data_IF_664297418454
#
_entry.id   IF_664297418454
#
_cell.length_a   1.000
_cell.length_b   1.000
_cell.length_c   1.000
_cell.angle_alpha   90.00
_cell.angle_beta   90.00
_cell.angle_gamma   90.00
#
_symmetry.space_group_name_H-M   'P 1'
#
loop_
_entity.id
_entity.type
_entity.pdbx_description
1 polymer ?
#
# COMPACT_ATOMS: atom_id res chain seq x y z
N UNK A 1 -11.06 -4.60 21.75
CA UNK A 1 -10.09 -4.23 20.57
C UNK A 1 -9.61 -4.63 19.49
N UNK A 2 -9.44 -4.65 18.09
CA UNK A 2 -9.22 -5.78 17.35
C UNK A 2 -7.57 -5.31 17.56
N UNK A 3 -6.91 -6.88 17.55
CA UNK A 3 -5.51 -6.13 16.75
C UNK A 3 -5.11 -5.68 15.49
N UNK A 4 -4.60 -4.60 15.37
CA UNK A 4 -3.79 -4.42 13.90
C UNK A 4 -2.34 -5.04 14.31
N UNK A 5 -1.64 -5.83 13.81
CA UNK A 5 -0.98 -6.45 13.86
C UNK A 5 0.57 -5.78 12.61
N UNK A 6 0.63 -4.10 13.13
CA UNK A 6 1.74 -3.63 13.29
C UNK A 6 3.23 -4.37 13.62
N UNK A 7 3.41 -5.64 12.95
CA UNK A 7 4.62 -5.97 13.25
C UNK A 7 6.12 -5.17 12.71
N UNK A 8 6.99 -4.71 14.12
CA UNK A 8 7.89 -4.78 13.89
C UNK A 8 8.53 -3.01 13.83
N UNK A 9 7.08 -2.50 13.78
CA UNK A 9 6.91 -1.10 13.52
C UNK A 9 7.31 -0.25 15.18
N UNK A 10 6.67 -1.10 16.19
CA UNK A 10 6.56 0.17 17.46
C UNK A 10 7.66 -0.73 18.60
N UNK A 11 8.46 -2.15 18.69
CA UNK A 11 9.38 -2.33 19.67
C UNK A 11 10.30 -1.59 19.12
N UNK A 12 10.90 -0.99 18.26
CA UNK A 12 11.93 0.16 17.95
C UNK A 12 11.68 1.26 18.55
N UNK A 13 10.38 1.91 18.50
CA UNK A 13 9.61 3.22 19.37
C UNK A 13 9.68 3.06 20.62
N UNK A 14 9.37 1.61 21.33
CA UNK A 14 9.69 2.11 22.70
C UNK A 14 11.08 2.27 23.43
N UNK A 15 12.13 0.98 22.46
CA UNK A 15 13.36 1.08 22.66
C UNK A 15 13.93 2.88 22.34
N UNK A 16 13.50 3.49 21.38
CA UNK A 16 14.09 4.98 21.28
C UNK A 16 13.48 6.00 22.07
N UNK A 17 12.47 5.66 23.06
CA UNK A 17 11.62 6.12 23.84
C UNK A 17 12.31 5.72 25.47
N UNK A 18 12.92 5.20 25.64
CA UNK A 18 13.67 4.59 26.84
C UNK A 18 14.93 5.25 26.59
N UNK A 19 15.97 5.31 25.23
CA UNK A 19 17.26 6.35 25.48
C UNK A 19 17.10 7.26 25.21
N UNK A 20 16.03 7.93 24.68
CA UNK A 20 15.95 9.78 25.18
C UNK A 20 15.52 10.33 26.25
N UNK A 21 14.67 9.11 26.77
CA UNK A 21 14.29 9.46 28.60
C UNK A 21 15.70 10.02 29.61
N UNK A 22 16.97 10.07 29.13
CA UNK A 22 17.91 10.06 30.20
C UNK A 22 17.93 11.71 29.25
N UNK A 23 18.03 11.90 28.66
CA UNK A 23 18.41 13.08 27.55
C UNK A 23 17.76 14.35 28.38
N UNK A 24 16.52 13.98 28.32
CA UNK A 24 15.55 14.95 28.50
C UNK A 24 15.21 15.43 29.94
N UNK A 25 15.34 14.25 30.68
CA UNK A 25 15.38 14.48 32.58
C UNK A 25 17.16 15.26 32.83
N UNK A 26 18.10 15.43 31.94
CA UNK A 26 19.08 16.71 32.08
C UNK A 26 18.77 17.88 31.77
N UNK A 27 18.51 17.63 30.03
CA UNK A 27 17.75 19.35 30.03
C UNK A 27 16.57 19.60 30.89
N UNK A 28 15.76 18.95 31.02
CA UNK A 28 14.47 19.83 32.11
C UNK A 28 15.28 19.89 33.53
N UNK A 29 16.40 19.30 33.79
CA UNK A 29 16.79 19.48 35.44
C UNK A 29 17.82 20.77 35.21
N UNK A 30 18.66 21.36 34.02
CA UNK A 30 18.94 22.64 33.64
C UNK A 30 17.77 24.08 33.59
N UNK A 31 17.17 23.91 33.16
CA UNK A 31 15.60 24.42 33.20
C UNK A 31 15.11 24.70 34.15
N UNK A 32 14.83 23.48 34.92
CA UNK A 32 14.65 23.72 36.75
C UNK A 32 15.33 24.51 37.40
N UNK A 33 16.48 24.37 37.09
CA UNK A 33 17.44 25.55 37.84
C UNK A 33 17.38 26.34 37.27
N UNK A 34 16.71 27.14 36.13
CA UNK A 34 16.70 28.44 35.28
C UNK A 34 15.51 28.89 36.53
N UNK A 35 14.08 27.74 36.57
CA UNK A 35 13.27 28.24 36.80
C UNK A 35 13.05 28.74 38.55
N UNK A 36 13.91 27.74 38.99
CA UNK A 36 13.46 28.19 40.89
C UNK A 36 13.86 29.59 41.00
N UNK A 37 15.17 29.73 40.22
CA UNK A 37 16.25 31.50 40.31
C UNK A 37 14.67 32.26 39.79
N UNK A 38 14.08 32.23 39.26
CA UNK A 38 12.82 33.25 38.97
C UNK A 38 11.82 33.26 39.68
N UNK A 39 11.29 31.96 40.68
CA UNK A 39 10.32 31.82 41.15
C UNK A 39 10.39 32.17 42.53
N UNK A 40 11.34 32.36 43.26
CA UNK A 40 11.50 32.45 44.47
C UNK A 40 11.15 34.13 44.48
N UNK A 41 10.88 34.90 43.66
CA UNK A 41 10.45 36.97 43.31
C UNK A 41 8.96 36.83 43.26
N UNK A 42 7.84 35.99 43.30
CA UNK A 42 6.43 36.09 43.67
C UNK A 42 5.71 35.36 44.35
N UNK A 43 5.10 35.49 45.30
CA UNK A 43 4.45 34.46 46.47
C UNK A 43 3.19 34.99 46.62
N UNK A 44 2.33 34.18 47.20
CA UNK A 44 1.13 34.42 47.86
C UNK A 44 -0.46 34.25 46.72
N UNK A 45 -0.79 33.26 46.88
CA UNK A 45 -2.63 32.71 46.51
C UNK A 45 -3.15 31.50 46.90
N UNK A 46 -4.37 31.51 47.40
CA UNK A 46 -4.95 30.65 48.07
C UNK A 46 -6.26 29.86 47.07
N UNK A 47 -6.53 28.57 47.01
CA UNK A 47 -7.29 28.01 46.25
C UNK A 47 -7.42 26.79 45.78
N UNK A 48 -8.55 25.21 46.04
CA UNK A 48 -9.33 25.15 46.50
C UNK A 48 -10.85 24.69 45.92
N UNK A 49 -11.30 24.39 45.64
CA UNK A 49 -11.45 22.73 45.46
C UNK A 49 -12.59 21.80 44.85
N UNK A 50 -12.50 20.40 44.75
CA UNK A 50 -13.40 19.78 44.75
C UNK A 50 -15.15 19.89 43.41
N UNK A 51 -14.95 18.38 42.91
CA UNK A 51 -15.16 16.78 42.96
C UNK A 51 -16.31 16.34 41.64
N UNK A 52 -16.27 15.02 41.54
CA UNK A 52 -17.58 14.55 41.03
C UNK A 52 -17.42 13.86 39.56
N UNK A 53 -17.35 12.50 38.92
CA UNK A 53 -17.84 11.21 38.89
C UNK A 53 -19.31 11.42 38.20
N UNK A 54 -19.85 10.48 38.19
CA UNK A 54 -20.12 8.82 37.38
C UNK A 54 -21.07 8.35 36.44
N UNK A 55 -20.92 7.48 35.61
CA UNK A 55 -20.71 6.61 35.41
C UNK A 55 -21.24 5.53 34.27
N UNK A 56 -21.30 4.28 33.97
CA UNK A 56 -21.97 3.18 33.11
C UNK A 56 -22.35 3.07 31.92
N UNK A 57 -22.45 2.07 30.48
CA UNK A 57 -22.44 0.60 31.20
C UNK A 57 -24.01 0.10 30.76
N UNK A 58 -24.26 -0.79 29.35
CA UNK A 58 -23.59 -2.06 29.09
C UNK A 58 -24.70 -2.20 27.82
N UNK A 59 -24.05 -3.81 27.43
CA UNK A 59 -24.01 -4.58 25.96
C UNK A 59 -25.44 -5.56 25.66
N UNK A 60 -25.41 -5.53 24.63
CA UNK A 60 -26.07 -6.99 24.15
C UNK A 60 -26.16 -7.89 22.40
N UNK A 61 -26.32 -8.98 22.41
CA UNK A 61 -25.91 -9.93 21.25
C UNK A 61 -26.55 -10.00 20.05
N UNK A 62 -26.10 -10.59 19.12
CA UNK A 62 -26.55 -11.86 18.35
C UNK A 62 -25.87 -12.38 17.68
N UNK A 63 -25.83 -13.61 16.81
CA UNK A 63 -25.05 -14.94 16.64
C UNK A 63 -25.82 -15.43 15.46
N UNK A 64 -24.92 -16.08 13.99
CA UNK A 64 -25.72 -16.53 12.70
C UNK A 64 -24.69 -17.80 12.29
N UNK A 65 -25.11 -18.62 11.98
CA UNK A 65 -24.40 -19.40 10.93
C UNK A 65 -23.77 -18.95 9.25
N UNK A 66 -22.84 -19.60 9.55
CA UNK A 66 -22.26 -20.17 7.76
C UNK A 66 -21.41 -21.25 7.38
N UNK A 67 -21.77 -21.46 6.39
CA UNK A 67 -21.34 -22.94 5.96
C UNK A 67 -19.61 -22.73 5.36
N UNK A 68 -18.61 -23.44 5.71
CA UNK A 68 -17.27 -23.59 5.14
C UNK A 68 -16.82 -23.94 3.57
N UNK A 69 -15.85 -23.00 2.98
CA UNK A 69 -15.56 -23.61 1.81
C UNK A 69 -13.28 -23.90 2.03
N UNK A 70 -13.55 -24.80 1.78
CA UNK A 70 -12.16 -25.37 1.80
C UNK A 70 -10.92 -24.53 1.27
N UNK A 71 -10.01 -24.04 1.93
CA UNK A 71 -8.78 -23.19 1.80
C UNK A 71 -7.87 -24.01 0.94
N UNK A 72 -6.81 -23.71 0.00
CA UNK A 72 -5.84 -24.11 -0.19
C UNK A 72 -4.60 -24.24 0.53
N UNK A 73 -4.03 -25.20 1.46
CA UNK A 73 -2.88 -25.06 2.04
C UNK A 73 -1.44 -25.61 1.50
N UNK A 74 -0.81 -24.94 2.22
CA UNK A 74 0.65 -24.93 1.72
C UNK A 74 1.23 -24.44 3.43
N UNK A 75 2.11 -25.28 3.42
CA UNK A 75 3.32 -25.32 4.49
C UNK A 75 4.09 -24.12 3.96
N UNK A 76 5.53 -23.78 5.21
CA UNK A 76 5.99 -24.79 5.91
C UNK A 76 5.71 -23.15 7.27
N UNK A 77 5.77 -23.99 8.41
CA UNK A 77 6.88 -23.07 9.37
C UNK A 77 6.25 -22.03 10.57
N UNK A 78 5.28 -21.10 9.48
CA UNK A 78 5.06 -19.93 10.38
C UNK A 78 3.00 -19.66 10.62
N UNK A 79 2.44 -21.08 11.18
CA UNK A 79 1.02 -21.63 11.31
C UNK A 79 0.18 -20.61 12.11
N UNK A 80 0.61 -19.50 12.15
CA UNK A 80 -0.33 -18.10 12.72
C UNK A 80 -1.66 -17.71 12.07
N UNK A 81 -0.79 -17.38 11.08
CA UNK A 81 -1.69 -15.92 10.06
C UNK A 81 -1.79 -16.55 8.77
N UNK A 82 -2.35 -17.80 8.27
CA UNK A 82 -2.95 -18.06 7.12
C UNK A 82 -4.15 -17.21 6.81
N UNK A 83 -4.18 -16.03 5.65
CA UNK A 83 -5.14 -15.26 5.05
C UNK A 83 -6.11 -16.32 4.63
N UNK A 84 -6.72 -17.05 5.01
CA UNK A 84 -7.89 -18.26 4.34
C UNK A 84 -8.91 -17.19 3.18
N UNK A 85 -9.53 -16.12 3.64
CA UNK A 85 -10.05 -15.44 2.62
C UNK A 85 -9.74 -13.95 2.30
N UNK A 86 -9.46 -13.65 0.91
CA UNK A 86 -8.85 -12.69 0.64
C UNK A 86 -10.19 -11.29 0.96
N UNK A 87 -11.43 -11.69 0.93
CA UNK A 87 -12.57 -10.71 1.81
C UNK A 87 -12.43 -10.40 2.94
N UNK A 88 -11.25 -11.09 3.69
CA UNK A 88 -10.75 -10.58 5.51
C UNK A 88 -9.87 -9.63 5.21
N UNK A 89 -10.01 -9.00 3.94
CA UNK A 89 -8.22 -8.71 3.89
C UNK A 89 -9.06 -6.92 2.90
N UNK A 90 -8.64 -5.56 3.45
CA UNK A 90 -8.84 -4.28 3.09
C UNK A 90 -7.78 -3.66 2.07
N UNK A 91 -7.79 -3.85 0.95
CA UNK A 91 -6.44 -2.92 0.17
C UNK A 91 -6.68 -1.44 -0.08
N UNK A 92 -5.99 -0.99 0.67
CA UNK A 92 -6.08 0.60 0.94
C UNK A 92 -5.02 1.28 -0.52
N UNK A 93 -5.37 1.53 -1.57
CA UNK A 93 -4.89 2.54 -2.84
C UNK A 93 -5.01 3.90 -2.27
N UNK A 94 -4.11 4.56 -2.02
CA UNK A 94 -4.00 5.83 -1.76
C UNK A 94 -2.35 6.61 -2.29
N UNK A 95 -3.11 8.09 -2.46
CA UNK A 95 -1.80 8.66 -2.78
C UNK A 95 -0.56 9.38 -1.67
N UNK A 96 0.58 8.78 -1.97
CA UNK A 96 1.29 9.73 -0.75
C UNK A 96 1.58 11.45 -0.95
N UNK A 97 1.33 11.73 0.25
CA UNK A 97 1.53 13.34 0.33
C UNK A 97 3.00 13.96 0.03
N UNK A 98 4.09 13.20 0.97
CA UNK A 98 5.06 13.76 0.37
C UNK A 98 6.13 12.42 0.11
N UNK A 99 7.18 12.58 -0.15
CA UNK A 99 8.60 12.05 -0.13
C UNK A 99 8.97 10.99 1.26
N UNK A 100 8.30 9.71 1.92
CA UNK A 100 8.80 9.32 3.05
C UNK A 100 7.61 9.75 3.73
N UNK A 101 6.56 10.63 3.47
CA UNK A 101 5.20 10.34 4.81
C UNK A 101 4.10 10.51 3.66
N UNK A 102 3.61 9.52 3.83
CA UNK A 102 2.27 8.62 2.91
C UNK A 102 1.24 9.74 3.30
N UNK A 103 0.44 9.78 4.74
CA UNK A 103 -0.19 10.74 5.26
C UNK A 103 0.66 11.76 6.69
N UNK A 104 0.03 12.84 5.85
CA UNK A 104 1.19 13.96 6.60
C UNK A 104 0.65 14.69 8.00
N UNK A 105 -0.97 13.97 8.01
CA UNK A 105 -1.93 15.16 9.10
C UNK A 105 -2.74 14.14 9.48
N UNK A 106 -2.42 12.66 9.23
CA UNK A 106 -3.44 11.64 9.85
C UNK A 106 -4.86 11.42 8.99
N UNK A 107 -5.68 12.38 8.29
CA UNK A 107 -6.20 12.04 6.85
C UNK A 107 -6.54 10.58 6.60
N UNK A 108 -5.48 10.40 5.76
CA UNK A 108 -5.83 8.54 5.62
C UNK A 108 -6.27 7.67 6.69
N UNK A 109 -5.24 7.88 8.02
CA UNK A 109 -5.04 6.72 8.91
C UNK A 109 -6.84 7.05 9.41
N UNK A 110 -7.12 8.26 9.56
CA UNK A 110 -8.64 8.79 10.10
C UNK A 110 -9.94 7.89 9.12
N UNK A 111 -9.38 8.51 7.43
CA UNK A 111 -10.53 7.57 6.84
C UNK A 111 -10.74 6.35 6.89
N UNK A 112 -9.20 5.49 6.97
CA UNK A 112 -9.30 3.97 7.33
C UNK A 112 -10.34 3.59 8.37
N UNK A 113 -9.90 4.28 9.73
CA UNK A 113 -10.00 4.39 11.05
C UNK A 113 -12.09 4.15 10.64
N UNK A 114 -12.65 5.39 9.62
CA UNK A 114 -13.86 5.36 10.21
C UNK A 114 -14.45 3.87 9.08
N UNK A 115 -13.96 3.89 8.03
CA UNK A 115 -14.16 2.78 7.23
C UNK A 115 -14.53 1.20 7.93
N UNK A 116 -13.14 1.46 8.70
CA UNK A 116 -13.48 -0.08 9.85
C UNK A 116 -14.07 -0.12 10.73
N UNK A 117 -15.23 0.85 10.59
CA UNK A 117 -16.27 0.57 11.78
C UNK A 117 -17.24 0.39 11.74
N UNK A 118 -17.07 0.66 10.46
CA UNK A 118 -18.94 0.23 9.10
C UNK A 118 -18.56 -1.04 8.92
N UNK A 119 -17.02 -1.41 8.37
CA UNK A 119 -16.87 -2.87 8.12
C UNK A 119 -16.49 -3.78 8.82
N UNK A 120 -17.25 -4.57 10.07
CA UNK A 120 -16.68 -5.53 10.92
C UNK A 120 -15.89 -6.86 10.61
N UNK A 121 -16.49 -7.33 9.74
CA UNK A 121 -16.04 -8.25 8.53
C UNK A 121 -14.49 -8.57 8.39
N UNK A 122 -14.08 -7.19 7.80
CA UNK A 122 -12.63 -6.90 7.94
C UNK A 122 -11.84 -7.40 9.24
N UNK A 123 -10.65 -7.61 9.16
CA UNK A 123 -9.60 -8.14 9.95
C UNK A 123 -8.15 -7.81 9.62
N UNK A 124 -8.09 -7.82 8.48
CA UNK A 124 -6.53 -7.03 8.23
C UNK A 124 -6.59 -5.90 7.05
N UNK A 125 -5.44 -5.27 7.08
CA UNK A 125 -5.53 -3.87 5.72
C UNK A 125 -4.34 -4.11 5.20
N UNK A 126 -3.98 -4.23 3.74
CA UNK A 126 -2.89 -3.26 3.17
C UNK A 126 -2.78 -2.41 3.13
N UNK A 127 -1.25 -1.75 3.09
CA UNK A 127 -0.78 -0.67 2.82
C UNK A 127 0.62 -0.59 2.65
N UNK A 128 0.46 -0.05 1.48
CA UNK A 128 1.71 -0.50 0.35
C UNK A 128 3.06 -0.15 1.15
N UNK A 129 3.31 0.44 1.45
CA UNK A 129 4.65 0.91 2.54
C UNK A 129 4.95 0.00 3.90
N UNK A 130 3.95 0.12 4.57
CA UNK A 130 4.11 -0.80 5.65
C UNK A 130 3.95 -2.28 5.68
N UNK A 131 3.17 -2.79 4.27
CA UNK A 131 3.34 -4.12 4.19
C UNK A 131 3.84 -5.11 3.35
N UNK A 132 5.05 -4.00 2.89
CA UNK A 132 6.22 -4.63 2.19
C UNK A 132 7.49 -4.64 2.46
N UNK A 133 8.74 -4.92 2.30
CA UNK A 133 10.24 -4.91 2.85
C UNK A 133 10.08 -3.87 2.24
N UNK A 134 10.96 -2.50 3.03
CA UNK A 134 11.10 -1.08 2.26
C UNK A 134 12.38 -0.68 2.37
N UNK A 135 12.63 0.30 1.79
CA UNK A 135 13.91 1.21 2.51
C UNK A 135 13.89 2.09 3.50
N UNK A 136 14.19 2.15 4.37
CA UNK A 136 14.49 3.23 5.22
C UNK A 136 15.52 4.36 5.04
N UNK A 137 14.81 5.98 5.15
CA UNK A 137 15.65 6.50 4.91
C UNK A 137 16.57 6.68 2.94
N UNK A 138 15.60 6.33 2.38
CA UNK A 138 16.54 5.70 1.58
C UNK A 138 17.41 4.96 0.75
N UNK A 139 18.11 4.07 1.94
CA UNK A 139 18.94 3.12 2.41
C UNK A 139 18.30 2.14 2.15
N UNK A 140 19.10 1.21 1.04
CA UNK A 140 18.22 -0.37 0.76
C UNK A 140 19.22 -1.25 2.15
N UNK A 141 19.23 -1.39 3.21
CA UNK A 141 18.97 -1.93 4.42
C UNK A 141 18.90 -3.67 3.89
N UNK A 142 17.05 -4.20 2.85
CA UNK A 142 17.18 -5.26 3.00
C UNK A 142 17.88 -6.19 2.53
N UNK A 143 17.37 -7.86 2.67
CA UNK A 143 18.34 -8.96 2.46
C UNK A 143 17.78 -9.42 1.21
N UNK A 144 18.32 -10.24 1.05
CA UNK A 144 18.25 -10.67 -0.62
C UNK A 144 16.93 -11.69 -0.80
N UNK A 145 16.56 -12.31 0.72
CA UNK A 145 15.07 -12.87 0.34
C UNK A 145 14.04 -11.40 0.49
N UNK A 146 14.30 -10.33 1.40
CA UNK A 146 13.30 -9.28 0.73
C UNK A 146 13.04 -8.40 0.01
N UNK A 147 14.31 -8.49 -0.81
CA UNK A 147 13.77 -7.65 -2.21
C UNK A 147 13.66 -8.87 -3.19
N UNK A 148 13.67 -9.85 -3.38
CA UNK A 148 12.68 -10.96 -3.92
C UNK A 148 11.63 -10.94 -3.39
N UNK A 149 10.89 -11.02 -2.36
CA UNK A 149 9.79 -10.39 -1.64
C UNK A 149 9.46 -9.27 -1.78
N UNK A 150 9.90 -8.50 -2.00
CA UNK A 150 9.31 -6.87 -2.55
C UNK A 150 9.17 -7.07 -4.22
N UNK A 151 9.71 -7.82 -4.83
CA UNK A 151 9.76 -7.40 -6.25
C UNK A 151 8.59 -8.39 -6.69
N UNK A 152 8.33 -9.64 -6.12
CA UNK A 152 7.17 -10.64 -6.22
C UNK A 152 6.04 -9.89 -5.76
N UNK A 153 5.76 -9.42 -4.70
CA UNK A 153 4.69 -8.32 -4.25
C UNK A 153 4.71 -7.12 -5.55
N UNK A 154 5.77 -6.54 -5.49
CA UNK A 154 5.56 -5.45 -6.60
C UNK A 154 4.92 -5.96 -7.87
N UNK A 155 4.86 -7.20 -8.43
CA UNK A 155 4.87 -8.00 -9.66
C UNK A 155 2.82 -8.07 -9.64
N UNK A 156 2.22 -8.59 -7.99
CA UNK A 156 1.33 -9.16 -8.09
C UNK A 156 0.34 -8.02 -8.01
N UNK A 157 0.85 -6.63 -7.75
CA UNK A 157 -0.05 -5.56 -7.21
C UNK A 157 -1.32 -5.61 -7.67
N UNK A 158 -1.18 -5.30 -9.47
CA UNK A 158 -2.68 -5.50 -10.53
C UNK A 158 -3.43 -7.01 -10.14
N UNK A 159 -3.06 -7.79 -9.63
CA UNK A 159 -3.90 -9.23 -9.46
C UNK A 159 -4.30 -8.79 -7.92
N UNK A 160 -3.66 -8.13 -7.32
CA UNK A 160 -4.53 -8.46 -5.89
C UNK A 160 -5.38 -7.10 -5.39
N UNK A 161 -5.29 -5.53 -6.84
CA UNK A 161 -6.51 -4.96 -6.81
C UNK A 161 -7.75 -5.63 -7.88
N UNK A 162 -7.14 -6.66 -8.54
CA UNK A 162 -8.08 -7.57 -9.37
C UNK A 162 -8.62 -8.37 -8.47
N UNK A 163 -8.73 -8.83 -6.95
CA UNK A 163 -9.46 -9.56 -6.33
C UNK A 163 -9.88 -9.24 -5.08
N UNK A 164 -9.08 -8.27 -4.14
CA UNK A 164 -9.42 -8.40 -2.77
C UNK A 164 -10.87 -6.89 -2.99
N UNK A 165 -11.17 -6.78 -1.51
CA UNK A 165 -11.94 -5.11 -0.85
C UNK A 165 -11.07 -4.31 -1.45
N UNK A 166 -11.02 -2.95 -1.92
CA UNK A 166 -10.41 -1.99 -2.19
C UNK A 166 -10.85 -0.61 -1.44
N UNK A 167 -10.86 0.04 -0.64
CA UNK A 167 -10.77 1.49 -0.32
C UNK A 167 -9.60 2.36 -1.09
N UNK A 168 -10.22 2.76 -2.05
CA UNK A 168 -9.56 4.12 -2.49
C UNK A 168 -10.00 5.33 -1.68
N UNK A 169 -8.81 5.96 -1.10
CA UNK A 169 -8.60 7.20 -0.49
C UNK A 169 -8.38 8.37 -1.42
N UNK A 170 -9.38 9.09 -2.30
CA UNK A 170 -9.24 10.20 -3.07
C UNK A 170 -8.65 11.08 -2.60
N UNK A 171 -7.56 12.08 -2.82
CA UNK A 171 -7.14 13.33 -2.69
C UNK A 171 -7.60 13.89 -4.44
N UNK A 172 -7.35 15.29 -4.29
CA UNK A 172 -7.44 16.11 -5.77
C UNK A 172 -6.06 16.04 -6.62
N UNK A 173 -5.30 15.36 -6.17
CA UNK A 173 -4.14 15.05 -6.87
C UNK A 173 -4.06 13.43 -7.52
N UNK A 174 -4.90 12.26 -6.78
CA UNK A 174 -5.07 10.66 -6.89
C UNK A 174 -4.74 10.37 -8.28
N UNK A 175 -5.04 11.18 -9.34
CA UNK A 175 -5.34 10.84 -10.73
C UNK A 175 -4.18 11.15 -11.30
N UNK A 176 -3.56 11.87 -10.54
CA UNK A 176 -1.84 12.34 -11.65
C UNK A 176 -0.89 11.16 -11.10
N UNK A 177 -1.33 9.86 -10.66
CA UNK A 177 -0.24 8.92 -10.61
C UNK A 177 -0.40 7.80 -11.16
N UNK A 178 0.64 7.05 -11.83
CA UNK A 178 0.63 6.04 -12.12
C UNK A 178 -0.01 4.76 -11.57
N UNK A 179 0.27 4.77 -10.23
CA UNK A 179 0.12 3.40 -9.43
C UNK A 179 -1.62 3.57 -9.29
N UNK A 180 -1.63 4.34 -8.28
CA UNK A 180 -3.18 4.94 -8.18
C UNK A 180 -4.35 5.30 -9.15
N UNK A 181 -4.05 5.44 -10.19
CA UNK A 181 -4.62 4.63 -11.71
C UNK A 181 -4.88 3.11 -11.81
N UNK A 182 -3.36 2.67 -11.90
CA UNK A 182 -3.79 1.23 -12.05
C UNK A 182 -4.50 0.37 -11.12
N UNK A 183 -4.50 0.89 -9.62
CA UNK A 183 -5.00 0.47 -8.51
C UNK A 183 -6.55 0.43 -8.74
N UNK A 184 -6.90 1.41 -8.87
CA UNK A 184 -8.32 2.00 -9.04
C UNK A 184 -8.61 1.48 -10.19
N UNK A 185 -8.47 1.40 -11.57
CA UNK A 185 -8.64 0.81 -12.85
C UNK A 185 -9.00 -0.93 -12.22
N UNK A 186 -7.76 -1.64 -11.43
CA UNK A 186 -8.12 -2.95 -11.07
C UNK A 186 -8.95 -3.49 -10.11
N UNK A 187 -9.23 -2.34 -8.88
CA UNK A 187 -10.68 -2.38 -8.06
C UNK A 187 -11.60 -2.44 -9.23
N UNK A 188 -12.10 -1.70 -9.91
CA UNK A 188 -13.19 -1.47 -10.97
C UNK A 188 -13.65 -2.80 -12.23
N UNK A 189 -12.61 -3.34 -11.87
CA UNK A 189 -12.34 -4.32 -13.21
C UNK A 189 -13.28 -5.57 -12.32
N UNK A 190 -13.61 -6.88 -12.97
CA UNK A 190 -14.01 -8.07 -12.49
C UNK A 190 -13.24 -9.19 -13.22
N UNK A 191 -12.89 -9.84 -12.55
CA UNK A 191 -11.54 -11.25 -13.21
C UNK A 191 -12.77 -12.22 -13.23
N UNK A 192 -12.94 -13.11 -14.88
CA UNK A 192 -13.46 -14.10 -15.17
C UNK A 192 -13.06 -14.70 -16.16
N UNK A 193 -13.76 -16.33 -16.18
CA UNK A 193 -13.16 -16.92 -17.17
C UNK A 193 -13.21 -16.72 -18.49
N UNK A 194 -13.69 -15.62 -19.13
CA UNK A 194 -13.77 -15.14 -20.31
C UNK A 194 -12.40 -13.57 -20.06
N UNK A 195 -11.92 -13.55 -19.56
CA UNK A 195 -10.65 -12.24 -19.09
C UNK A 195 -11.45 -11.08 -18.11
N UNK A 196 -11.36 -9.77 -18.46
CA UNK A 196 -11.64 -8.91 -17.47
C UNK A 196 -12.68 -8.34 -17.59
N UNK A 197 -13.97 -8.34 -17.26
CA UNK A 197 -15.57 -7.78 -17.55
C UNK A 197 -15.73 -6.17 -16.14
N UNK A 198 -15.85 -5.23 -17.01
CA UNK A 198 -16.20 -3.39 -16.50
C UNK A 198 -17.10 -4.38 -14.82
N UNK A 199 -16.44 -3.52 -13.77
CA UNK A 199 -18.03 -3.83 -12.15
C UNK A 199 -18.85 -2.96 -12.33
N UNK A 200 -19.07 -2.34 -13.72
CA UNK A 200 -19.71 -1.17 -13.95
C UNK A 200 -20.18 -1.20 -15.34
N UNK A 201 -21.34 -1.06 -15.64
CA UNK A 201 -21.39 -0.77 -17.59
C UNK A 201 -21.28 0.15 -18.04
N UNK A 202 -21.53 1.66 -17.40
CA UNK A 202 -21.26 2.88 -17.27
C UNK A 202 -21.30 3.60 -15.82
N UNK A 203 -20.30 4.94 -16.41
CA UNK A 203 -20.32 5.34 -14.56
C UNK A 203 -21.68 5.72 -13.67
N UNK A 204 -22.47 5.84 -14.85
CA UNK A 204 -24.21 5.97 -13.96
C UNK A 204 -24.80 4.74 -13.12
N UNK A 205 -23.97 3.81 -12.98
CA UNK A 205 -24.51 2.13 -12.10
C UNK A 205 -23.66 2.48 -11.13
N UNK A 206 -22.29 3.49 -10.65
CA UNK A 206 -22.00 3.67 -9.18
C UNK A 206 -22.52 4.79 -8.15
N UNK A 207 -23.01 4.13 -7.21
CA UNK A 207 -23.44 4.54 -5.87
C UNK A 207 -23.03 5.54 -5.59
N UNK A 208 -23.46 6.72 -5.99
CA UNK A 208 -22.80 8.63 -5.54
C UNK A 208 -24.13 8.64 -4.32
N UNK A 209 -25.07 7.77 -4.17
CA UNK A 209 -25.64 8.32 -2.46
C UNK A 209 -25.61 8.42 -1.85
N UNK A 210 -24.51 7.35 -1.12
CA UNK A 210 -23.76 6.87 -0.10
C UNK A 210 -23.19 8.71 0.83
N UNK A 211 -22.14 8.47 1.72
CA UNK A 211 -21.44 9.16 1.84
C UNK A 211 -20.02 9.24 1.13
N UNK A 212 -19.54 8.28 1.07
CA UNK A 212 -18.74 7.26 0.23
C UNK A 212 -19.56 6.85 -1.25
N UNK A 213 -18.50 6.69 -2.51
CA UNK A 213 -19.21 6.17 -3.56
C UNK A 213 -18.45 4.40 -3.85
N UNK A 214 -19.59 3.52 -3.69
CA UNK A 214 -19.68 2.43 -4.28
C UNK A 214 -20.05 2.07 -5.57
N UNK A 215 -18.35 1.26 -6.04
CA UNK A 215 -18.14 0.88 -7.49
C UNK A 215 -18.36 -0.56 -7.88
N UNK A 216 -19.17 -0.64 -8.29
CA UNK A 216 -19.31 -2.80 -8.40
C UNK A 216 -19.48 -3.35 -7.07
N UNK A 217 -18.87 -4.59 -6.71
CA UNK A 217 -19.19 -5.18 -5.57
C UNK A 217 -17.60 -5.06 -4.69
N UNK A 218 -16.85 -4.67 -5.18
CA UNK A 218 -15.35 -4.33 -4.43
C UNK A 218 -15.05 -3.06 -4.05
N UNK A 219 -14.97 -2.40 -4.59
CA UNK A 219 -14.32 -0.84 -4.81
C UNK A 219 -15.53 0.22 -3.63
N UNK A 220 -14.99 1.12 -2.93
CA UNK A 220 -15.70 1.66 -2.52
C UNK A 220 -14.77 3.07 -2.24
N UNK A 221 -14.69 3.84 -2.62
CA UNK A 221 -14.14 5.74 -3.07
C UNK A 221 -14.56 6.47 -2.10
N UNK A 222 -13.80 6.39 -0.76
CA UNK A 222 -13.66 7.65 -0.01
C UNK A 222 -12.70 8.68 0.39
N UNK A 223 -13.76 10.19 -0.27
CA UNK A 223 -13.12 11.67 -0.57
C UNK A 223 -12.26 11.92 0.92
N UNK A 224 -11.10 12.87 0.33
CA UNK A 224 -10.43 12.52 1.32
C UNK A 224 -9.59 14.49 0.61
N UNK A 225 -9.21 15.32 2.18
CA UNK A 225 -8.57 16.77 1.68
C UNK A 225 -9.25 17.71 0.78
N UNK A 226 -9.57 17.65 -0.34
CA UNK A 226 -9.80 18.80 -1.08
C UNK A 226 -11.26 18.15 -2.42
N UNK A 227 -10.93 16.88 -2.40
CA UNK A 227 -11.79 15.88 -3.37
C UNK A 227 -13.22 15.94 -2.90
N UNK A 228 -13.83 16.26 -3.57
CA UNK A 228 -15.79 16.31 -3.87
C UNK A 228 -16.30 14.99 -4.85
N UNK A 229 -16.82 14.16 -4.32
CA UNK A 229 -18.04 13.53 -4.62
C UNK A 229 -18.29 13.49 -5.95
N UNK A 230 -19.00 14.56 -6.52
CA UNK A 230 -19.49 15.22 -7.53
C UNK A 230 -18.71 15.60 -8.67
N UNK A 231 -17.68 15.78 -8.52
CA UNK A 231 -16.16 15.99 -9.26
C UNK A 231 -15.46 15.09 -9.36
N UNK A 232 -14.60 15.00 -8.39
CA UNK A 232 -13.16 14.13 -8.35
C UNK A 232 -13.24 12.71 -8.61
N UNK A 233 -14.35 11.89 -7.65
CA UNK A 233 -15.02 10.56 -7.28
C UNK A 233 -15.92 10.26 -9.16
N UNK A 234 -16.69 11.13 -9.40
CA UNK A 234 -17.28 10.59 -10.85
C UNK A 234 -16.01 10.94 -11.88
N UNK A 235 -15.32 11.82 -11.76
CA UNK A 235 -13.72 11.97 -12.94
C UNK A 235 -12.98 10.90 -12.96
N UNK A 236 -12.78 9.90 -11.63
CA UNK A 236 -12.27 9.29 -11.59
C UNK A 236 -12.82 7.56 -12.10
N UNK A 237 -14.11 7.88 -11.92
CA UNK A 237 -14.72 6.64 -12.71
C UNK A 237 -15.09 6.75 -14.03
N UNK A 238 -15.26 7.76 -14.38
CA UNK A 238 -15.53 8.47 -15.83
C UNK A 238 -13.70 7.83 -17.03
N UNK A 239 -12.82 8.08 -16.05
CA UNK A 239 -11.38 8.34 -16.46
C UNK A 239 -11.06 6.62 -16.54
N UNK A 240 -11.31 6.12 -15.13
CA UNK A 240 -10.70 4.52 -15.33
C UNK A 240 -11.99 3.79 -15.45
N UNK A 241 -13.04 3.26 -14.89
CA UNK A 241 -13.79 2.33 -14.41
C UNK A 241 -14.19 1.31 -15.75
N UNK A 242 -14.20 1.93 -16.85
CA UNK A 242 -15.00 1.30 -18.19
C UNK A 242 -14.07 0.95 -19.36
N UNK A 243 -12.54 0.69 -18.94
CA UNK A 243 -11.46 0.87 -19.77
C UNK A 243 -11.17 -0.20 -20.11
N UNK A 244 -11.01 -0.85 -21.22
CA UNK A 244 -10.16 -2.02 -21.76
C UNK A 244 -8.89 -2.13 -21.38
N UNK A 245 -7.78 -2.59 -21.03
CA UNK A 245 -6.20 -2.83 -21.24
C UNK A 245 -5.95 -1.68 -21.97
N UNK A 246 -5.94 -1.88 -23.48
CA UNK A 246 -5.74 -0.76 -24.10
C UNK A 246 -5.65 0.29 -24.14
N UNK A 247 -7.31 0.96 -23.61
CA UNK A 247 -7.20 2.44 -23.38
C UNK A 247 -7.24 2.56 -22.37
N UNK A 248 -6.74 1.60 -20.94
CA UNK A 248 -6.21 2.10 -19.59
C UNK A 248 -4.31 2.22 -19.95
N UNK A 249 -4.16 1.34 -20.76
CA UNK A 249 -2.40 1.81 -21.25
C UNK A 249 -2.00 3.04 -21.85
N UNK A 250 -3.38 3.40 -22.88
CA UNK A 250 -3.34 4.89 -23.43
C UNK A 250 -3.56 6.22 -22.77
N UNK A 251 -4.13 5.86 -21.33
CA UNK A 251 -4.10 6.82 -20.41
C UNK A 251 -2.71 6.91 -19.06
N UNK A 252 -2.59 5.51 -18.78
CA UNK A 252 -1.41 5.81 -18.22
C UNK A 252 0.16 5.66 -18.59
N UNK A 253 0.29 5.88 -19.75
CA UNK A 253 1.60 6.37 -20.84
C UNK A 253 1.70 7.71 -20.67
N UNK A 254 0.67 8.66 -20.45
CA UNK A 254 0.07 9.93 -20.40
C UNK A 254 1.30 10.62 -19.67
N UNK A 255 1.92 12.10 -20.17
CA UNK A 255 3.24 12.57 -19.46
C UNK A 255 2.55 13.65 -17.88
N UNK A 256 1.24 13.45 -18.08
CA UNK A 256 0.46 14.49 -16.48
C UNK A 256 0.00 12.86 -15.99
N UNK A 257 0.26 11.72 -16.24
CA UNK A 257 0.21 10.25 -15.29
C UNK A 257 1.67 10.09 -15.10
N UNK A 258 2.25 10.65 -13.40
CA UNK A 258 3.45 10.62 -13.42
C UNK A 258 3.68 9.29 -12.35
N UNK A 259 4.94 9.02 -12.11
CA UNK A 259 5.85 8.41 -11.47
C UNK A 259 6.94 8.74 -10.73
N UNK A 260 7.58 7.67 -9.49
CA UNK A 260 8.45 8.35 -8.71
C UNK A 260 9.67 7.59 -9.41
N UNK A 261 9.43 6.64 -10.35
CA UNK A 261 10.97 6.08 -10.73
C UNK A 261 9.80 5.87 -12.34
N UNK A 262 11.30 5.78 -13.27
CA UNK A 262 10.64 5.91 -14.34
C UNK A 262 10.41 4.16 -14.88
N UNK A 263 11.04 3.36 -14.42
CA UNK A 263 11.17 1.82 -14.47
C UNK A 263 9.60 1.41 -14.26
N UNK A 264 8.98 2.21 -13.62
CA UNK A 264 7.51 1.39 -12.97
C UNK A 264 6.95 0.92 -14.64
N UNK A 265 6.74 2.59 -15.25
CA UNK A 265 5.90 2.60 -16.46
C UNK A 265 6.74 1.32 -17.15
N UNK A 266 8.01 1.69 -17.55
CA UNK A 266 8.60 0.67 -18.19
C UNK A 266 8.39 -0.71 -18.36
N UNK A 267 7.86 -1.49 -16.88
CA UNK A 267 7.96 -2.70 -16.38
C UNK A 267 6.63 -3.26 -16.58
N UNK A 268 5.61 -2.32 -16.04
CA UNK A 268 4.10 -2.66 -15.56
C UNK A 268 2.60 -2.36 -16.96
N UNK A 269 3.17 -1.50 -17.86
CA UNK A 269 2.66 -0.60 -19.18
C UNK A 269 3.15 -2.26 -19.61
N UNK A 270 3.56 -2.75 -20.45
CA UNK A 270 3.37 -3.93 -21.24
C UNK A 270 2.58 -5.35 -20.17
N UNK A 271 2.09 -5.33 -18.73
CA UNK A 271 1.82 -6.43 -18.11
C UNK A 271 0.27 -6.02 -18.30
N UNK A 272 -0.36 -4.37 -18.16
CA UNK A 272 -1.27 -3.98 -18.66
C UNK A 272 -2.03 -4.54 -19.65
N UNK A 273 -1.33 -4.70 -20.64
CA UNK A 273 -1.63 -5.17 -21.88
C UNK A 273 -1.64 -6.48 -21.72
N UNK A 274 -1.45 -7.36 -20.91
CA UNK A 274 -1.80 -8.81 -21.08
C UNK A 274 -2.45 -9.49 -19.95
N UNK A 275 -2.59 -8.73 -19.10
CA UNK A 275 -3.82 -8.68 -17.75
C UNK A 275 -5.06 -9.46 -18.03
N UNK A 276 -5.51 -9.39 -19.45
CA UNK A 276 -6.75 -10.36 -19.69
C UNK A 276 -6.47 -11.40 -19.93
N UNK A 277 -5.47 -11.90 -20.85
CA UNK A 277 -4.68 -12.88 -21.26
C UNK A 277 -4.44 -13.99 -20.36
N UNK A 278 -3.58 -12.95 -19.34
CA UNK A 278 -3.24 -13.96 -17.51
C UNK A 278 -4.78 -14.23 -16.80
N UNK A 279 -5.64 -13.61 -17.20
CA UNK A 279 -6.86 -13.71 -16.26
C UNK A 279 -7.51 -15.16 -16.47
N UNK A 280 -7.22 -15.20 -18.21
CA UNK A 280 -7.96 -16.42 -18.52
C UNK A 280 -7.22 -17.79 -18.65
N UNK A 281 -5.77 -17.61 -18.45
CA UNK A 281 -4.94 -18.94 -18.39
C UNK A 281 -5.46 -19.17 -17.08
N UNK A 282 -4.98 -17.96 -16.51
CA UNK A 282 -5.00 -18.50 -14.50
C UNK A 282 -6.45 -19.22 -14.01
N UNK A 283 -7.87 -18.80 -15.36
CA UNK A 283 -8.61 -19.28 -14.79
C UNK A 283 -9.00 -20.99 -15.35
N UNK A 284 -8.05 -21.09 -16.46
CA UNK A 284 -8.15 -22.66 -17.44
C UNK A 284 -7.04 -23.24 -16.64
N UNK A 285 -5.66 -23.21 -16.43
CA UNK A 285 -4.59 -23.56 -15.68
C UNK A 285 -4.93 -24.08 -13.71
N UNK A 286 -5.60 -23.19 -13.39
CA UNK A 286 -6.07 -22.99 -12.12
C UNK A 286 -5.39 -21.92 -11.21
N UNK A 287 -4.39 -21.43 -11.96
CA UNK A 287 -3.91 -20.34 -11.55
C UNK A 287 -2.31 -20.75 -10.91
N UNK A 288 -1.84 -22.12 -10.96
CA UNK A 288 -0.97 -22.29 -10.96
C UNK A 288 0.51 -22.04 -11.32
N UNK A 289 0.80 -21.11 -12.20
CA UNK A 289 1.67 -20.45 -13.28
C UNK A 289 2.55 -19.72 -12.27
N UNK A 290 2.08 -18.74 -10.80
CA UNK A 290 2.74 -18.18 -9.84
C UNK A 290 3.00 -18.78 -9.24
N UNK A 291 3.62 -20.18 -9.59
CA UNK A 291 3.90 -21.36 -8.33
C UNK A 291 5.31 -21.58 -9.34
N UNK A 292 5.34 -21.49 -10.16
CA UNK A 292 6.67 -22.36 -10.47
C UNK A 292 7.88 -21.53 -10.88
N UNK A 293 7.43 -20.67 -11.36
CA UNK A 293 8.80 -19.53 -11.88
C UNK A 293 9.61 -18.68 -10.67
N UNK A 294 9.02 -19.15 -9.38
CA UNK A 294 10.18 -18.74 -8.27
C UNK A 294 10.43 -20.16 -7.49
N UNK A 295 11.00 -21.07 -8.40
CA UNK A 295 11.88 -21.87 -7.75
C UNK A 295 13.15 -22.14 -8.14
N UNK A 296 14.03 -21.49 -7.33
CA UNK A 296 15.57 -20.28 -7.71
C UNK A 296 16.25 -21.01 -8.87
N UNK A 297 17.04 -20.64 -9.51
CA UNK A 297 18.13 -21.61 -10.75
C UNK A 297 18.98 -21.89 -9.98
N UNK A 298 19.10 -23.07 -10.31
CA UNK A 298 19.94 -24.06 -9.51
C UNK A 298 21.57 -23.60 -10.48
N UNK A 299 22.59 -23.68 -8.90
CA UNK A 299 23.50 -23.48 -9.17
C UNK A 299 24.49 -24.21 -10.39
N UNK A 300 25.00 -23.43 -11.92
CA UNK A 300 25.69 -24.49 -13.15
C UNK A 300 26.95 -24.74 -11.82
N UNK A 301 27.34 -26.69 -12.15
CA UNK A 301 28.39 -26.99 -11.32
C UNK A 301 29.33 -26.90 -11.53
N UNK A 302 30.43 -26.33 -10.25
CA UNK A 302 31.84 -26.16 -10.46
C UNK A 302 32.71 -27.09 -11.47
N UNK A 303 32.81 -26.80 -12.98
CA UNK A 303 33.41 -28.10 -13.50
C UNK A 303 34.60 -27.48 -14.26
N UNK A 304 35.98 -27.98 -13.62
CA UNK A 304 37.63 -28.01 -13.79
C UNK A 304 38.11 -26.97 -14.77
N UNK A 305 38.78 -26.11 -14.35
CA UNK A 305 39.64 -25.30 -15.69
C UNK A 305 40.42 -26.36 -16.50
N UNK A 306 40.71 -26.13 -17.51
CA UNK A 306 42.28 -25.73 -18.19
C UNK A 306 42.21 -25.18 -19.71
N UNK A 307 43.50 -25.13 -20.27
CA UNK A 307 43.88 -23.47 -20.45
C UNK A 307 44.72 -23.73 -21.95
N UNK A 308 44.82 -22.09 -22.55
CA UNK A 308 45.40 -21.81 -23.70
C UNK A 308 44.43 -22.13 -24.80
N UNK A 309 44.54 -21.03 -25.91
CA UNK A 309 45.81 -19.99 -26.19
C UNK A 309 44.96 -18.77 -26.73
N UNK A 310 46.07 -17.77 -26.73
CA UNK A 310 45.52 -16.68 -27.20
C UNK A 310 45.52 -16.33 -28.33
N UNK A 311 44.91 -15.38 -28.89
CA UNK A 311 45.37 -14.09 -29.93
C UNK A 311 45.03 -12.29 -29.52
N UNK A 312 46.20 -11.73 -29.58
CA UNK A 312 45.52 -10.44 -29.81
C UNK A 312 45.56 -9.34 -31.21
N UNK A 313 44.86 -8.15 -30.86
CA UNK A 313 45.19 -7.02 -31.51
C UNK A 313 43.81 -6.01 -31.96
N UNK A 314 43.73 -4.88 -31.51
CA UNK A 314 42.69 -4.22 -31.47
C UNK A 314 42.20 -2.79 -32.09
N UNK A 315 40.96 -2.35 -32.31
CA UNK A 315 40.59 -0.73 -32.83
C UNK A 315 39.80 -0.20 -31.91
N UNK A 316 39.64 0.98 -31.84
CA UNK A 316 39.39 2.01 -30.89
C UNK A 316 37.61 2.37 -30.97
N UNK A 317 37.86 2.91 -29.74
CA UNK A 317 36.26 4.09 -30.10
C UNK A 317 36.43 4.94 -29.13
N UNK A 318 36.79 6.11 -29.77
CA UNK A 318 36.28 7.19 -28.56
C UNK A 318 35.36 7.57 -27.94
N UNK A 319 35.47 7.92 -26.80
CA UNK A 319 34.24 8.39 -25.66
C UNK A 319 34.38 10.05 -25.61
N UNK A 320 33.69 10.66 -25.85
CA UNK A 320 33.50 11.89 -25.37
C UNK A 320 31.96 12.51 -25.72
N UNK A 321 30.93 12.91 -25.27
CA UNK A 321 30.37 14.12 -24.99
C UNK A 321 29.95 14.36 -23.41
N UNK A 322 30.14 15.77 -23.04
CA UNK A 322 29.54 16.30 -21.69
C UNK A 322 28.29 16.26 -21.73
N UNK A 323 27.81 16.01 -20.43
CA UNK A 323 26.69 16.55 -19.36
C UNK A 323 26.19 18.42 -20.04
N UNK A 324 25.40 18.51 -20.09
CA UNK A 324 24.87 20.21 -20.34
C UNK A 324 23.91 20.06 -19.05
N UNK A 325 23.49 20.75 -18.48
CA UNK A 325 22.50 21.44 -17.90
C UNK A 325 21.74 22.35 -18.74
N UNK A 326 20.85 22.89 -19.34
CA UNK A 326 20.05 24.19 -18.50
C UNK A 326 18.53 24.53 -18.52
N UNK A 327 17.98 25.52 -17.70
CA UNK A 327 16.99 25.81 -17.69
C UNK A 327 15.59 24.74 -17.44
#
# INVERSE_FOLDING_TARGET
MKEIRLVDAFEQAEEEEEEEAPLAKEEAAVEKVRAQKAVNAKDIGKGIDASNQAADKEAADKEADKKEIQGIDMGDGTDVFKIKNIKDVLFVSHRWEEPGRPDVNGVQLQAIKEYLKEHPEIKWVWFDYSSMPQKIGGIDARTQKERAEFQLMLECIPNLYLTAQVLILLDGSYASRFWTLTEAWCSMQTATKKGLENSVSSTEDADFKGLDVQVGSRCTIKCIHNAAKDTTSKGLVDLVATKTPVEIYGILEKPDVGVTNAKDKETMLPKILKIDEDVIEGFENGFKKLQSEHQSPSQPNSGKLSPKKSRVAPSDSTGDVTAFNDQ
#
